data_IF_710695305711
#
_entry.id   IF_710695305711
#
_cell.length_a   1.000
_cell.length_b   1.000
_cell.length_c   1.000
_cell.angle_alpha   90.00
_cell.angle_beta   90.00
_cell.angle_gamma   90.00
#
_symmetry.space_group_name_H-M   'P 1'
#
loop_
_entity.id
_entity.type
_entity.pdbx_description
1 polymer ?
#
# COMPACT_ATOMS: atom_id res chain seq x y z
N UNK A 1 9.51 8.54 -10.82
CA UNK A 1 9.37 6.68 -9.85
C UNK A 1 8.33 6.28 -10.60
N UNK A 2 8.58 4.45 -10.31
CA UNK A 2 6.81 3.52 -9.92
C UNK A 2 6.73 3.97 -8.50
N UNK A 3 5.52 4.17 -8.44
CA UNK A 3 5.03 3.68 -6.61
C UNK A 3 4.38 2.92 -6.86
N UNK A 4 4.26 1.76 -5.42
CA UNK A 4 3.18 1.11 -4.77
C UNK A 4 2.55 1.95 -4.13
N UNK A 5 1.26 1.55 -3.93
CA UNK A 5 -0.21 1.94 -3.35
C UNK A 5 -0.75 1.14 -2.93
N UNK A 6 -1.31 1.51 -1.65
CA UNK A 6 -2.11 0.84 -0.80
C UNK A 6 -3.41 1.71 -0.27
N UNK A 7 -4.88 1.51 0.13
CA UNK A 7 -5.26 2.00 0.55
C UNK A 7 -5.72 0.78 1.72
N UNK A 8 -6.01 1.89 3.05
CA UNK A 8 -6.53 0.99 4.44
C UNK A 8 -7.52 2.25 4.62
N UNK A 9 -8.75 1.47 5.68
CA UNK A 9 -9.55 1.92 6.68
C UNK A 9 -9.39 2.06 7.74
N UNK A 10 -8.25 2.03 8.58
CA UNK A 10 -7.95 2.25 10.07
C UNK A 10 -6.48 2.48 9.89
N UNK A 11 -6.19 3.29 11.33
CA UNK A 11 -4.98 3.90 11.54
C UNK A 11 -3.92 2.51 11.66
N UNK A 12 -4.44 1.30 12.57
CA UNK A 12 -3.43 -0.01 12.65
C UNK A 12 -3.03 -0.65 11.55
N UNK A 13 -3.62 -0.85 10.79
CA UNK A 13 -3.23 -1.31 8.96
C UNK A 13 -2.23 -0.33 8.92
N UNK A 14 -2.78 1.03 8.71
CA UNK A 14 -1.38 2.11 8.37
C UNK A 14 -0.30 2.09 8.59
N UNK A 15 -0.15 1.68 9.98
CA UNK A 15 1.18 1.79 10.89
C UNK A 15 2.30 -0.14 10.77
N UNK A 16 1.11 -0.88 10.13
CA UNK A 16 1.44 -2.11 10.20
C UNK A 16 2.13 -1.69 8.46
N UNK A 17 1.73 -0.89 7.08
CA UNK A 17 2.35 -0.61 6.47
C UNK A 17 3.64 -0.01 6.59
N UNK A 18 3.50 1.26 7.65
CA UNK A 18 4.80 2.00 7.69
C UNK A 18 5.72 0.79 7.80
N UNK A 19 5.57 0.30 8.61
CA UNK A 19 6.62 -0.91 9.04
C UNK A 19 7.15 -1.76 7.68
N UNK A 20 6.87 -1.92 7.25
CA UNK A 20 6.65 -2.35 5.31
C UNK A 20 7.26 -1.18 4.53
N UNK A 21 7.61 0.05 5.30
CA UNK A 21 7.94 0.88 4.43
C UNK A 21 7.17 1.51 3.15
N UNK A 22 5.99 1.21 3.77
CA UNK A 22 4.91 2.37 3.03
C UNK A 22 5.08 3.78 3.93
N UNK A 23 4.93 4.49 2.97
CA UNK A 23 4.45 5.85 3.58
C UNK A 23 3.24 7.11 3.69
N UNK A 24 2.57 7.56 4.37
CA UNK A 24 1.43 8.00 4.32
C UNK A 24 1.14 8.81 2.83
N UNK A 25 0.34 8.89 2.17
CA UNK A 25 0.18 9.81 0.80
C UNK A 25 -0.93 10.69 0.56
N UNK A 26 -2.16 10.05 1.12
CA UNK A 26 -3.37 11.18 1.39
C UNK A 26 -4.54 10.00 2.20
N UNK A 27 -4.78 11.73 3.14
CA UNK A 27 -6.30 10.93 3.57
C UNK A 27 -7.30 11.81 3.06
N UNK A 28 -8.30 10.35 2.37
CA UNK A 28 -9.33 11.43 2.06
C UNK A 28 -10.99 11.10 3.19
N UNK A 29 -11.38 12.03 3.77
CA UNK A 29 -12.76 12.01 5.09
C UNK A 29 -13.71 11.05 4.41
N UNK A 30 -14.09 10.49 4.65
CA UNK A 30 -15.33 9.76 5.29
C UNK A 30 -16.32 11.10 4.43
N UNK A 31 -17.44 10.35 3.33
CA UNK A 31 -18.41 11.70 2.55
C UNK A 31 -19.16 11.77 3.42
N UNK A 32 -20.20 13.12 2.96
CA UNK A 32 -21.38 12.96 3.84
C UNK A 32 -22.29 12.38 3.94
N UNK A 33 -22.66 11.01 3.43
CA UNK A 33 -22.96 10.09 3.63
C UNK A 33 -22.53 8.77 4.70
N UNK A 34 -21.56 9.57 5.29
CA UNK A 34 -21.11 8.07 6.63
C UNK A 34 -19.73 7.74 5.93
N UNK A 35 -19.08 6.58 6.72
CA UNK A 35 -18.05 5.92 6.03
C UNK A 35 -17.11 6.05 7.27
N UNK A 36 -15.53 5.42 6.77
CA UNK A 36 -14.35 5.27 7.32
C UNK A 36 -13.33 6.06 6.18
N UNK A 37 -12.76 6.85 6.97
CA UNK A 37 -11.71 7.63 6.41
C UNK A 37 -10.85 6.81 5.68
N UNK A 38 -10.65 7.58 4.39
CA UNK A 38 -9.72 5.93 3.73
C UNK A 38 -8.07 6.67 3.67
N UNK A 39 -7.34 5.88 4.21
CA UNK A 39 -6.11 6.48 4.09
C UNK A 39 -5.13 5.69 3.03
N UNK A 40 -4.30 6.72 2.09
CA UNK A 40 -3.71 6.18 0.94
C UNK A 40 -2.15 6.35 1.61
N UNK A 41 -1.66 5.13 1.36
CA UNK A 41 -0.46 5.24 1.23
C UNK A 41 0.33 4.57 -0.07
N UNK A 42 1.91 5.62 0.03
CA UNK A 42 2.56 4.98 -1.06
C UNK A 42 4.05 4.66 -0.69
N UNK A 43 4.68 3.29 -1.63
CA UNK A 43 6.06 3.30 -1.59
C UNK A 43 6.74 3.64 -2.35
N UNK A 44 8.00 4.24 -2.91
CA UNK A 44 8.99 3.94 -3.63
C UNK A 44 9.04 2.46 -4.21
N UNK A 45 8.63 2.09 -5.43
CA UNK A 45 9.40 1.07 -5.87
C UNK A 45 11.17 1.45 -6.17
N UNK A 46 11.85 0.65 -5.56
CA UNK A 46 13.23 0.58 -5.92
C UNK A 46 13.93 0.15 -7.54
N UNK A 47 13.93 1.03 -8.25
CA UNK A 47 14.75 0.67 -9.63
C UNK A 47 15.51 -0.44 -9.37
N UNK A 48 14.74 -1.73 -9.57
CA UNK A 48 15.56 -3.07 -9.36
C UNK A 48 15.22 -4.16 -8.38
N UNK A 49 13.63 -3.94 -7.92
CA UNK A 49 12.79 -4.83 -7.35
C UNK A 49 11.75 -4.77 -8.53
N UNK A 50 12.29 -6.11 -9.35
CA UNK A 50 11.24 -6.59 -10.40
C UNK A 50 10.25 -7.38 -9.51
N UNK A 51 8.51 -6.66 -9.69
CA UNK A 51 8.00 -7.13 -9.04
C UNK A 51 7.74 -8.80 -8.99
N UNK A 52 7.82 -9.39 -8.32
CA UNK A 52 7.95 -10.84 -7.92
C UNK A 52 6.39 -11.41 -8.19
N UNK A 53 6.59 -11.55 -9.92
CA UNK A 53 5.51 -12.62 -10.33
C UNK A 53 6.44 -13.76 -10.44
N UNK A 54 7.03 -14.35 -9.29
CA UNK A 54 7.64 -15.57 -9.71
C UNK A 54 6.22 -16.50 -9.18
N UNK A 55 5.79 -17.13 -10.11
CA UNK A 55 4.52 -17.90 -10.23
C UNK A 55 5.47 -19.04 -10.43
N UNK A 56 5.09 -19.76 -9.07
CA UNK A 56 4.60 -21.29 -8.89
C UNK A 56 6.10 -22.41 -9.54
N UNK A 57 7.08 -23.00 -8.76
CA UNK A 57 7.25 -24.03 -8.94
C UNK A 57 7.33 -25.00 -10.03
N UNK A 58 8.49 -25.37 -10.85
CA UNK A 58 8.53 -26.83 -11.19
C UNK A 58 9.49 -26.85 -11.16
N UNK A 59 10.25 -27.68 -10.21
CA UNK A 59 11.21 -29.06 -10.25
C UNK A 59 11.16 -29.86 -11.32
N UNK A 60 11.91 -29.93 -12.80
CA UNK A 60 11.72 -31.08 -13.43
C UNK A 60 12.52 -30.74 -14.45
#
# INVERSE_FOLDING_TARGET
MAFEYRMVSSVDEANKLADEGFELFQIVPAGQNGGTDRIYLRREKRRGATPGFVRESNSG
#
